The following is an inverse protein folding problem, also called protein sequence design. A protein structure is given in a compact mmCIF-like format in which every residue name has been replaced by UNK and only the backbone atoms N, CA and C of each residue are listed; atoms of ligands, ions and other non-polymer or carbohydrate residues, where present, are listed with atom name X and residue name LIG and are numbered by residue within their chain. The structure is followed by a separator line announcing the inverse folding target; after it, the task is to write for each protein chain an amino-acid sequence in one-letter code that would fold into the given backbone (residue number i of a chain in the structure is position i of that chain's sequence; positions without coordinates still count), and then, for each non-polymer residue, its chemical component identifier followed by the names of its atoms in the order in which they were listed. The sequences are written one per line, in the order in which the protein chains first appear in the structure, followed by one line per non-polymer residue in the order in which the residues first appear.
data_IF_546415050161
#
_entry.id   IF_546415050161
#
_cell.length_a   1.000
_cell.length_b   1.000
_cell.length_c   1.000
_cell.angle_alpha   90.00
_cell.angle_beta   90.00
_cell.angle_gamma   90.00
#
_symmetry.space_group_name_H-M   'P 1'
#
loop_
_entity.id
_entity.type
_entity.pdbx_description
1 polymer ?
#
# COMPACT_ATOMS: atom_id res chain seq x y z
N UNK A 1 -8.33 -19.21 12.96
CA UNK A 1 -9.79 -18.96 12.08
C UNK A 1 -10.96 -19.35 12.75
N UNK A 2 -11.86 -18.05 12.68
CA UNK A 2 -13.40 -18.54 12.86
C UNK A 2 -14.07 -19.03 11.78
N UNK A 3 -14.56 -20.44 11.83
CA UNK A 3 -15.47 -20.84 10.44
C UNK A 3 -16.11 -20.24 9.51
N UNK A 4 -15.57 -20.58 8.53
CA UNK A 4 -16.35 -19.41 7.35
C UNK A 4 -17.34 -21.01 6.57
N UNK A 5 -18.30 -19.90 6.09
CA UNK A 5 -18.92 -20.83 4.70
C UNK A 5 -18.98 -19.38 3.35
N UNK A 6 -19.17 -20.05 2.50
CA UNK A 6 -19.57 -18.98 1.15
C UNK A 6 -20.05 -19.51 0.65
N UNK A 7 -20.97 -18.61 -0.53
CA UNK A 7 -21.39 -18.89 -1.75
C UNK A 7 -21.30 -17.90 -2.75
N UNK A 8 -21.25 -18.43 -3.98
CA UNK A 8 -21.47 -17.26 -4.94
C UNK A 8 -22.11 -15.80 -4.42
N UNK A 9 -21.71 -14.98 -4.90
CA UNK A 9 -22.61 -13.83 -5.11
C UNK A 9 -23.61 -13.67 -5.91
N UNK A 10 -24.26 -14.18 -6.58
CA UNK A 10 -25.07 -14.44 -7.54
C UNK A 10 -26.18 -15.30 -6.57
N UNK A 11 -26.21 -15.67 -5.26
CA UNK A 11 -27.06 -16.14 -4.66
C UNK A 11 -27.66 -14.97 -3.56
N UNK A 12 -29.12 -14.92 -3.04
CA UNK A 12 -29.39 -14.16 -2.35
C UNK A 12 -28.85 -13.74 -1.03
N UNK A 13 -28.30 -12.99 -0.35
CA UNK A 13 -27.82 -13.36 0.97
C UNK A 13 -29.06 -13.82 2.16
N UNK A 14 -29.89 -13.23 1.99
CA UNK A 14 -30.94 -13.75 3.15
C UNK A 14 -31.20 -15.18 2.70
N UNK A 15 -31.17 -15.97 1.54
CA UNK A 15 -31.69 -17.34 1.78
C UNK A 15 -30.59 -18.05 1.52
N UNK A 16 -29.07 -17.67 1.70
CA UNK A 16 -28.32 -18.71 2.14
C UNK A 16 -28.06 -18.19 3.45
N UNK A 17 -28.02 -16.93 4.49
CA UNK A 17 -28.33 -17.51 5.71
C UNK A 17 -29.53 -18.65 6.14
N UNK A 18 -30.59 -18.18 5.84
CA UNK A 18 -31.38 -19.17 6.09
C UNK A 18 -31.10 -20.72 6.00
N UNK A 19 -30.48 -21.05 4.95
CA UNK A 19 -29.68 -22.12 4.36
C UNK A 19 -29.06 -23.00 5.72
N UNK A 20 -28.06 -21.65 6.25
CA UNK A 20 -26.79 -22.03 7.27
C UNK A 20 -27.09 -22.34 8.27
N UNK A 21 -28.42 -21.51 9.05
CA UNK A 21 -29.34 -21.65 10.11
C UNK A 21 -30.23 -23.07 10.19
N UNK A 22 -31.06 -23.26 8.81
CA UNK A 22 -32.22 -23.67 9.22
C UNK A 22 -31.82 -25.68 9.08
N UNK A 23 -30.61 -25.25 7.84
CA UNK A 23 -30.59 -26.66 7.03
C UNK A 23 -29.31 -27.05 7.65
N UNK A 24 -28.18 -26.28 8.16
CA UNK A 24 -26.58 -26.73 8.64
C UNK A 24 -26.68 -26.33 10.11
N UNK A 25 -27.69 -25.97 10.98
CA UNK A 25 -27.96 -25.60 12.48
C UNK A 25 -26.66 -24.75 12.90
N UNK A 26 -26.48 -23.97 11.88
CA UNK A 26 -25.23 -23.15 12.38
C UNK A 26 -25.40 -21.65 12.36
N UNK A 27 -24.78 -21.32 14.04
CA UNK A 27 -25.24 -20.02 14.69
C UNK A 27 -24.20 -18.81 13.33
N UNK A 28 -24.80 -18.26 12.50
CA UNK A 28 -24.19 -17.02 12.18
C UNK A 28 -23.90 -15.77 13.26
N UNK A 29 -22.43 -15.22 12.96
CA UNK A 29 -21.88 -14.42 13.51
C UNK A 29 -21.82 -12.85 12.44
N UNK A 30 -21.28 -13.44 11.75
CA UNK A 30 -20.82 -12.14 10.79
C UNK A 30 -20.93 -12.03 9.28
N UNK A 31 -21.65 -11.45 8.44
CA UNK A 31 -21.36 -11.71 6.88
C UNK A 31 -20.57 -10.54 6.33
N UNK A 32 -19.85 -10.92 5.00
CA UNK A 32 -19.08 -10.14 4.47
C UNK A 32 -18.37 -10.68 2.93
N UNK A 33 -18.44 -9.46 1.63
CA UNK A 33 -18.28 -10.25 0.64
C UNK A 33 -16.59 -10.23 0.12
N UNK A 34 -16.10 -11.35 -0.27
CA UNK A 34 -14.71 -11.63 -0.50
C UNK A 34 -14.26 -11.81 -1.77
N UNK A 35 -13.42 -11.75 -2.72
CA UNK A 35 -13.32 -12.47 -3.98
C UNK A 35 -11.69 -13.15 -3.81
N UNK A 36 -11.92 -14.49 -4.24
CA UNK A 36 -10.94 -15.39 -4.39
C UNK A 36 -10.61 -15.98 -5.39
N UNK A 37 -9.04 -15.87 -5.69
CA UNK A 37 -8.58 -16.35 -7.39
C UNK A 37 -8.38 -18.00 -7.12
N UNK A 38 -9.30 -18.27 -8.13
CA UNK A 38 -9.24 -19.24 -8.62
C UNK A 38 -8.63 -19.94 -9.55
N UNK A 39 -8.28 -20.95 -9.98
CA UNK A 39 -8.21 -22.11 -11.02
C UNK A 39 -9.30 -21.40 -12.72
N UNK A 40 -10.62 -20.71 -12.22
CA UNK A 40 -11.31 -20.50 -13.05
C UNK A 40 -11.04 -18.63 -12.77
N UNK A 41 -10.11 -18.35 -12.38
CA UNK A 41 -10.14 -16.68 -12.53
C UNK A 41 -10.82 -16.32 -10.91
N UNK A 42 -11.10 -14.73 -10.93
CA UNK A 42 -11.58 -14.51 -9.92
C UNK A 42 -12.94 -14.17 -9.22
N UNK A 43 -13.43 -15.26 -8.15
CA UNK A 43 -14.95 -14.91 -8.11
C UNK A 43 -14.92 -14.81 -6.75
N UNK A 44 -16.33 -13.73 -6.38
CA UNK A 44 -16.92 -13.45 -5.70
C UNK A 44 -17.46 -14.51 -4.76
N UNK A 45 -17.64 -14.02 -3.40
CA UNK A 45 -18.24 -14.76 -2.41
C UNK A 45 -18.47 -14.26 -1.38
N UNK A 46 -20.39 -14.24 -0.92
CA UNK A 46 -21.02 -13.94 0.54
C UNK A 46 -20.32 -14.96 0.93
N UNK A 47 -19.67 -14.79 2.09
CA UNK A 47 -18.99 -15.30 3.05
C UNK A 47 -19.38 -14.85 4.77
N UNK A 48 -19.82 -15.80 4.80
CA UNK A 48 -20.65 -16.11 6.93
C UNK A 48 -19.54 -16.30 7.80
N UNK A 49 -18.83 -16.06 8.60
CA UNK A 49 -18.51 -16.21 9.90
C UNK A 49 -19.19 -17.01 11.13
N UNK A 50 -19.00 -18.47 11.16
CA UNK A 50 -20.72 -19.28 11.90
C UNK A 50 -19.72 -20.03 12.96
N UNK A 51 -20.56 -20.37 13.85
CA UNK A 51 -20.35 -21.12 15.02
C UNK A 51 -20.38 -22.64 14.80
N UNK A 52 -19.53 -23.65 14.73
CA UNK A 52 -19.27 -25.30 14.54
C UNK A 52 -18.61 -25.90 13.84
N UNK A 53 -18.20 -26.93 13.76
CA UNK A 53 -17.95 -27.61 13.02
C UNK A 53 -18.40 -27.60 11.25
N UNK A 54 -17.49 -27.63 10.54
CA UNK A 54 -17.87 -26.95 8.74
C UNK A 54 -17.37 -27.92 7.81
N UNK A 55 -16.45 -29.02 7.98
CA UNK A 55 -15.85 -29.61 6.90
C UNK A 55 -16.65 -30.15 6.45
N UNK A 56 -16.74 -30.24 4.88
CA UNK A 56 -17.28 -30.69 4.17
C UNK A 56 -18.88 -30.18 3.93
N UNK A 57 -19.44 -29.25 4.33
CA UNK A 57 -20.60 -28.56 4.34
C UNK A 57 -20.19 -27.47 3.04
N UNK A 58 -19.36 -27.32 2.24
CA UNK A 58 -19.19 -26.44 1.05
C UNK A 58 -19.45 -27.77 -0.18
N UNK A 59 -19.18 -28.67 0.15
CA UNK A 59 -20.09 -29.26 -1.21
C UNK A 59 -22.03 -29.82 -0.76
N UNK A 60 -22.35 -29.19 0.41
CA UNK A 60 -23.67 -29.17 0.37
C UNK A 60 -24.34 -28.59 -0.41
N UNK A 61 -23.69 -26.90 0.04
CA UNK A 61 -23.86 -25.36 -0.42
C UNK A 61 -23.64 -25.71 -1.72
N UNK A 62 -22.44 -26.06 -2.30
CA UNK A 62 -22.45 -26.41 -3.85
C UNK A 62 -23.59 -26.95 -4.36
N UNK A 63 -23.63 -28.19 -4.20
CA UNK A 63 -25.09 -28.86 -4.18
C UNK A 63 -26.21 -28.39 -4.62
N UNK A 64 -26.49 -27.58 -3.34
CA UNK A 64 -27.84 -26.90 -3.03
C UNK A 64 -28.35 -25.69 -4.22
N UNK A 65 -27.40 -24.94 -3.96
CA UNK A 65 -27.18 -23.96 -4.85
C UNK A 65 -27.11 -23.73 -6.31
N UNK A 66 -26.07 -25.14 -6.76
CA UNK A 66 -25.75 -25.26 -8.05
C UNK A 66 -24.58 -24.38 -8.68
N UNK A 67 -24.09 -23.69 -7.64
CA UNK A 67 -23.09 -22.32 -7.92
C UNK A 67 -21.64 -22.87 -6.84
N UNK A 68 -20.33 -22.60 -6.98
CA UNK A 68 -19.41 -22.73 -6.11
C UNK A 68 -19.61 -22.10 -4.91
N UNK A 69 -18.92 -23.10 -3.93
CA UNK A 69 -19.09 -22.60 -2.05
C UNK A 69 -17.87 -23.24 -1.73
N UNK A 70 -17.28 -22.25 -0.66
CA UNK A 70 -16.26 -22.27 -0.29
C UNK A 70 -16.75 -22.77 1.56
N UNK A 71 -15.49 -23.32 2.31
CA UNK A 71 -15.39 -23.43 4.07
C UNK A 71 -14.24 -22.75 4.15
N UNK A 72 -13.74 -22.38 4.96
CA UNK A 72 -12.23 -22.46 5.78
C UNK A 72 -12.86 -22.38 7.03
N UNK A 73 -11.41 -23.17 7.25
CA UNK A 73 -11.34 -23.39 8.99
C UNK A 73 -10.09 -24.28 9.47
N UNK A 74 -9.73 -24.55 10.81
CA UNK A 74 -8.81 -25.00 11.69
C UNK A 74 -8.29 -26.32 10.62
N UNK A 75 -9.07 -27.14 10.15
CA UNK A 75 -8.93 -28.05 9.35
C UNK A 75 -8.46 -27.49 7.89
N UNK A 76 -7.98 -26.52 7.33
CA UNK A 76 -7.36 -25.85 6.26
C UNK A 76 -6.46 -25.13 6.96
N UNK A 77 -5.47 -25.18 7.95
CA UNK A 77 -4.39 -24.78 8.16
C UNK A 77 -3.12 -25.68 7.51
N UNK A 78 -2.35 -24.90 6.85
CA UNK A 78 -1.24 -25.29 5.24
C UNK A 78 -0.15 -24.87 6.55
N UNK A 79 0.95 -25.74 6.19
CA UNK A 79 2.25 -25.29 7.23
C UNK A 79 2.26 -26.26 9.12
N UNK A 80 3.05 -25.61 9.28
CA UNK A 80 3.24 -25.65 11.02
C UNK A 80 3.23 -24.66 11.72
N UNK A 81 2.21 -24.53 12.72
CA UNK A 81 1.73 -23.65 13.51
C UNK A 81 2.60 -23.45 14.82
N UNK A 82 3.79 -24.91 14.70
CA UNK A 82 4.37 -24.71 15.71
C UNK A 82 6.15 -23.95 15.08
N UNK A 83 5.73 -23.81 13.77
CA UNK A 83 7.41 -23.02 13.45
C UNK A 83 6.82 -21.77 13.04
N UNK A 84 5.69 -21.31 14.38
CA UNK A 84 5.10 -19.64 14.05
C UNK A 84 5.15 -19.17 12.69
N UNK A 85 4.29 -20.05 11.46
CA UNK A 85 4.47 -19.51 10.28
C UNK A 85 3.35 -20.82 9.58
N UNK A 86 2.49 -20.03 9.34
CA UNK A 86 1.30 -20.82 8.38
C UNK A 86 0.50 -19.73 7.60
N UNK A 87 0.06 -20.74 6.74
CA UNK A 87 -1.32 -20.11 6.18
C UNK A 87 -2.77 -20.89 6.69
N UNK A 88 -3.39 -19.87 6.39
CA UNK A 88 -5.10 -20.31 6.81
C UNK A 88 -5.31 -20.35 5.40
N UNK A 89 -6.30 -21.47 4.71
CA UNK A 89 -6.57 -21.59 3.61
C UNK A 89 -8.52 -21.98 4.11
N UNK A 90 -9.36 -21.65 2.28
CA UNK A 90 -10.67 -22.18 2.21
C UNK A 90 -10.43 -22.89 1.22
N UNK A 91 -11.47 -24.04 0.91
CA UNK A 91 -11.36 -25.00 0.37
C UNK A 91 -12.97 -24.92 -0.79
N UNK A 92 -12.70 -24.15 -1.87
CA UNK A 92 -13.66 -24.19 -3.03
C UNK A 92 -14.03 -25.28 -3.54
N UNK A 93 -14.99 -25.64 -3.42
CA UNK A 93 -15.96 -26.98 -4.36
C UNK A 93 -16.55 -26.13 -5.49
N UNK A 94 -16.55 -26.41 -6.89
CA UNK A 94 -17.16 -26.17 -7.78
C UNK A 94 -18.43 -26.94 -7.85
N UNK A 95 -19.29 -26.97 -8.91
CA UNK A 95 -20.98 -27.41 -9.05
C UNK A 95 -20.73 -29.04 -9.63
N UNK A 96 -19.52 -28.95 -10.13
CA UNK A 96 -18.60 -30.25 -10.79
C UNK A 96 -18.47 -31.52 -10.23
N UNK A 97 -18.55 -30.95 -8.52
CA UNK A 97 -17.84 -31.66 -7.81
C UNK A 97 -16.24 -31.77 -7.87
N UNK A 98 -15.60 -30.67 -8.58
CA UNK A 98 -14.38 -30.40 -8.20
C UNK A 98 -13.84 -29.27 -7.24
N UNK A 99 -12.07 -29.84 -6.28
CA UNK A 99 -12.47 -28.93 -5.36
C UNK A 99 -10.91 -28.63 -5.75
N UNK A 100 -10.62 -26.99 -4.70
CA UNK A 100 -9.37 -25.99 -4.85
C UNK A 100 -9.21 -25.68 -3.50
N UNK A 101 -7.93 -25.89 -3.09
CA UNK A 101 -7.81 -25.59 -1.93
C UNK A 101 -6.43 -24.53 -1.84
N UNK A 102 -7.15 -22.64 -1.04
CA UNK A 102 -6.75 -21.59 -1.68
C UNK A 102 -5.58 -20.90 -0.27
N UNK A 103 -4.69 -20.50 0.02
CA UNK A 103 -4.61 -19.62 0.82
C UNK A 103 -4.95 -18.07 0.98
N UNK A 104 -5.96 -17.94 2.22
CA UNK A 104 -6.37 -16.45 2.57
C UNK A 104 -5.33 -15.74 3.39
N UNK A 105 -5.11 -16.36 4.23
CA UNK A 105 -4.28 -15.71 5.20
C UNK A 105 -3.03 -15.95 5.56
N UNK A 106 -1.77 -15.04 5.58
CA UNK A 106 -0.55 -16.08 5.87
C UNK A 106 -0.76 -15.13 7.65
N UNK A 107 -0.20 -15.95 8.48
CA UNK A 107 0.01 -15.53 10.24
C UNK A 107 1.20 -16.41 10.16
N UNK A 108 2.16 -14.87 10.87
CA UNK A 108 3.61 -14.89 11.20
C UNK A 108 3.90 -14.47 12.53
N UNK A 109 3.60 -15.43 13.53
CA UNK A 109 3.92 -15.56 14.86
C UNK A 109 5.53 -15.01 15.08
N UNK A 110 6.35 -14.34 14.88
CA UNK A 110 7.83 -13.73 15.56
C UNK A 110 7.09 -12.04 15.25
N UNK A 111 6.15 -11.95 14.23
CA UNK A 111 5.80 -10.25 14.20
C UNK A 111 4.18 -10.96 14.61
N UNK A 112 3.80 -11.25 15.40
CA UNK A 112 2.32 -11.36 15.72
C UNK A 112 1.37 -10.48 14.47
N UNK A 113 1.86 -11.07 12.91
CA UNK A 113 0.94 -10.42 12.00
C UNK A 113 -0.24 -11.64 11.12
N UNK A 114 -0.95 -11.26 10.74
CA UNK A 114 -1.94 -11.55 9.79
C UNK A 114 -2.11 -10.91 8.71
N UNK A 115 -1.80 -11.16 7.60
CA UNK A 115 -1.88 -10.94 6.26
C UNK A 115 -2.75 -11.45 5.23
N UNK A 116 -3.76 -10.67 4.62
CA UNK A 116 -4.33 -11.36 3.51
C UNK A 116 -3.26 -11.82 2.42
N UNK A 117 -3.27 -13.14 1.61
CA UNK A 117 -2.53 -13.41 0.72
C UNK A 117 -2.93 -12.61 -0.91
N UNK A 118 -2.11 -13.01 -1.78
CA UNK A 118 -2.33 -12.11 -3.56
C UNK A 118 -3.64 -12.56 -3.85
N UNK A 119 -4.00 -14.36 -3.09
CA UNK A 119 -5.05 -14.76 -3.73
C UNK A 119 -6.53 -14.01 -3.16
N UNK A 120 -6.63 -13.04 -2.50
CA UNK A 120 -8.05 -12.58 -1.89
C UNK A 120 -7.98 -11.37 -1.79
N UNK A 121 -9.35 -10.54 -2.25
CA UNK A 121 -9.59 -9.33 -1.73
C UNK A 121 -10.71 -9.25 -1.15
N UNK A 122 -11.22 -7.90 0.00
CA UNK A 122 -11.78 -8.04 0.45
C UNK A 122 -11.94 -8.41 1.91
N UNK A 123 -10.38 -8.84 2.38
CA UNK A 123 -9.91 -9.26 3.51
C UNK A 123 -9.33 -7.98 4.42
N UNK A 124 -9.07 -7.86 5.59
CA UNK A 124 -8.05 -7.22 6.39
C UNK A 124 -7.07 -7.90 7.13
N UNK A 125 -5.55 -7.32 6.83
CA UNK A 125 -5.27 -7.80 8.01
C UNK A 125 -4.77 -7.19 9.26
N UNK A 126 -4.18 -7.51 10.00
CA UNK A 126 -3.70 -6.96 11.47
C UNK A 126 -2.34 -7.30 12.01
N UNK A 127 -2.08 -6.66 13.10
CA UNK A 127 -0.69 -6.80 13.25
C UNK A 127 -1.12 -6.72 15.20
N UNK A 128 -0.40 -7.49 15.67
CA UNK A 128 -0.58 -7.11 17.51
C UNK A 128 0.83 -6.41 17.72
N UNK A 129 0.90 -5.65 18.53
CA UNK A 129 1.97 -5.07 19.16
C UNK A 129 1.62 -4.44 20.52
N UNK A 130 2.36 -5.14 21.68
CA UNK A 130 1.98 -5.24 22.89
C UNK A 130 0.69 -5.53 23.91
N UNK A 131 0.11 -6.22 22.48
CA UNK A 131 -1.34 -6.91 23.02
C UNK A 131 -2.41 -5.98 22.96
N UNK A 132 -2.11 -4.93 22.15
CA UNK A 132 -2.65 -3.97 21.20
C UNK A 132 -3.07 -4.84 19.85
N UNK A 133 -4.11 -4.99 19.25
CA UNK A 133 -4.52 -5.25 17.79
C UNK A 133 -4.54 -4.10 16.93
N UNK A 134 -4.38 -3.85 15.81
CA UNK A 134 -4.08 -2.76 14.81
C UNK A 134 -4.35 -3.21 13.36
N UNK A 135 -5.42 -2.66 12.72
CA UNK A 135 -5.76 -2.74 11.61
C UNK A 135 -4.67 -2.59 10.44
N UNK A 136 -4.33 -3.53 9.64
CA UNK A 136 -3.19 -3.07 8.83
C UNK A 136 -3.88 -3.10 7.29
N UNK A 137 -3.48 -2.05 6.46
CA UNK A 137 -2.27 -1.41 6.56
C UNK A 137 -2.50 -0.32 7.75
N UNK A 138 -1.39 0.20 8.65
CA UNK A 138 -1.75 1.24 9.53
C UNK A 138 -1.45 2.10 9.07
N UNK A 139 -2.40 3.60 10.07
CA UNK A 139 -2.37 4.72 9.89
C UNK A 139 -1.25 5.36 10.57
N UNK A 140 -1.09 6.66 9.70
CA UNK A 140 -0.16 7.56 10.92
C UNK A 140 -0.43 7.88 12.26
N UNK A 141 -1.95 7.90 12.56
CA UNK A 141 -1.99 8.27 14.12
C UNK A 141 -1.58 6.43 14.90
N UNK A 142 -1.65 5.28 14.16
CA UNK A 142 -1.20 3.99 14.66
C UNK A 142 0.46 4.28 15.14
N UNK A 143 0.76 4.64 13.66
CA UNK A 143 2.43 4.60 14.08
C UNK A 143 2.94 5.61 15.17
N UNK A 144 2.71 6.62 15.54
CA UNK A 144 2.60 7.54 16.33
C UNK A 144 2.12 7.03 17.79
N UNK A 145 1.41 6.28 18.32
CA UNK A 145 0.61 5.38 19.46
C UNK A 145 1.77 4.28 19.28
N UNK A 146 2.23 3.90 18.35
CA UNK A 146 3.30 2.65 18.54
C UNK A 146 4.39 2.84 18.48
N UNK A 147 4.80 4.01 18.23
CA UNK A 147 6.28 4.79 18.40
C UNK A 147 6.17 5.54 20.07
N UNK A 148 5.44 6.01 20.32
CA UNK A 148 5.11 6.35 22.29
C UNK A 148 5.07 5.31 22.80
N UNK A 149 4.70 4.10 22.29
CA UNK A 149 5.08 2.77 23.63
C UNK A 149 5.78 2.03 23.25
N UNK A 150 6.94 2.65 22.46
CA UNK A 150 8.17 1.93 22.11
C UNK A 150 8.41 0.22 21.28
N UNK A 151 7.14 0.23 19.77
CA UNK A 151 6.98 -0.87 19.59
C UNK A 151 7.42 -0.47 17.92
N UNK A 152 8.13 0.29 17.31
CA UNK A 152 8.44 0.58 15.91
C UNK A 152 9.23 0.20 15.65
N UNK A 153 9.80 -0.67 16.18
CA UNK A 153 11.07 -1.89 15.46
C UNK A 153 10.19 -2.95 15.05
N UNK A 154 9.44 -3.65 15.61
CA UNK A 154 8.53 -5.02 14.89
C UNK A 154 8.00 -4.04 13.51
N UNK A 155 7.55 -2.61 13.92
CA UNK A 155 7.07 -2.17 12.73
C UNK A 155 7.66 -1.89 10.91
N UNK A 156 9.28 -1.85 11.42
CA UNK A 156 10.33 -2.03 10.69
C UNK A 156 10.48 -3.30 9.96
N UNK A 157 10.64 -4.36 10.85
CA UNK A 157 10.75 -5.53 10.68
C UNK A 157 9.38 -6.01 9.59
N UNK A 158 8.85 -5.85 9.95
CA UNK A 158 7.09 -6.16 8.88
C UNK A 158 7.58 -5.61 7.64
N UNK A 159 7.53 -4.43 7.69
CA UNK A 159 8.19 -3.37 6.35
C UNK A 159 8.61 -3.98 5.51
N UNK A 160 10.31 -4.30 6.15
CA UNK A 160 11.55 -4.56 5.44
C UNK A 160 11.34 -6.47 5.07
N UNK A 161 10.00 -7.27 5.53
CA UNK A 161 9.83 -8.70 5.05
C UNK A 161 8.21 -8.62 4.76
N UNK A 162 7.52 -7.89 4.42
CA UNK A 162 6.56 -8.00 3.65
C UNK A 162 6.04 -6.78 2.69
N UNK A 163 7.00 -5.80 2.88
CA UNK A 163 6.94 -4.73 2.28
C UNK A 163 6.42 -3.45 2.87
N UNK A 164 6.46 -2.61 2.41
CA UNK A 164 5.92 -1.00 2.72
C UNK A 164 4.17 -1.00 2.66
N UNK A 165 4.05 -1.13 1.38
CA UNK A 165 2.64 -1.22 0.76
C UNK A 165 1.52 -1.87 1.84
N UNK A 166 1.58 -3.31 2.22
CA UNK A 166 1.14 -4.09 2.93
C UNK A 166 1.19 -3.65 4.62
N UNK A 167 1.69 -3.33 4.83
CA UNK A 167 2.11 -2.53 6.09
C UNK A 167 1.60 -0.91 6.68
N UNK A 168 1.77 -0.05 6.31
CA UNK A 168 2.12 1.17 5.98
C UNK A 168 0.69 1.70 4.52
N UNK A 169 -0.23 2.30 5.36
CA UNK A 169 -1.51 3.27 4.73
C UNK A 169 -0.52 3.84 3.68
N UNK A 170 -1.01 4.63 2.55
CA UNK A 170 -0.50 5.48 1.77
C UNK A 170 -0.20 6.97 2.41
N UNK A 171 -1.52 6.95 3.08
CA UNK A 171 -1.35 9.09 3.79
C UNK A 171 -0.23 8.58 4.64
N UNK A 172 0.23 7.22 5.48
CA UNK A 172 1.02 7.59 6.74
C UNK A 172 2.48 7.55 5.68
N UNK A 173 2.76 6.85 4.77
CA UNK A 173 3.95 6.94 3.51
C UNK A 173 4.30 8.35 3.73
N UNK A 174 3.11 9.43 3.22
CA UNK A 174 3.75 10.47 2.48
C UNK A 174 3.66 11.30 4.01
N UNK A 175 3.25 11.16 5.03
CA UNK A 175 2.88 12.18 6.36
C UNK A 175 4.15 11.84 6.11
N UNK A 176 5.17 10.77 6.94
CA UNK A 176 6.37 10.49 6.60
C UNK A 176 7.31 10.87 5.85
N UNK A 177 7.12 11.02 4.91
CA UNK A 177 7.48 11.56 3.77
C UNK A 177 8.21 12.97 3.73
N UNK A 178 7.31 13.48 4.25
CA UNK A 178 7.25 14.88 4.16
C UNK A 178 8.01 15.44 6.24
N UNK A 179 8.06 14.41 6.80
CA UNK A 179 8.66 14.79 8.06
C UNK A 179 10.03 14.77 8.03
N UNK A 180 10.31 13.44 6.87
CA UNK A 180 11.73 13.91 6.93
C UNK A 180 12.53 14.70 5.71
N UNK A 181 11.50 15.39 5.00
CA UNK A 181 11.61 16.31 4.33
C UNK A 181 11.85 17.50 5.38
N UNK A 182 11.05 18.03 6.08
CA UNK A 182 11.00 18.90 6.96
C UNK A 182 11.97 18.71 7.76
N UNK A 183 12.69 17.84 8.49
CA UNK A 183 14.04 17.45 9.14
C UNK A 183 15.27 18.20 8.39
N UNK A 184 15.17 18.18 7.24
CA UNK A 184 16.94 18.53 6.25
C UNK A 184 16.94 19.81 6.60
N UNK A 185 17.94 20.93 7.27
CA UNK A 185 18.28 21.88 7.46
C UNK A 185 18.89 22.37 5.92
N UNK A 186 18.45 23.00 4.96
CA UNK A 186 18.73 23.47 3.70
C UNK A 186 19.93 24.51 4.01
N UNK A 187 20.82 24.93 3.88
CA UNK A 187 21.43 25.89 3.67
C UNK A 187 21.96 26.04 2.19
N UNK A 188 22.19 27.55 1.66
CA UNK A 188 22.00 28.02 0.22
C UNK A 188 23.38 29.17 0.00
N UNK A 189 24.38 28.69 -0.23
CA UNK A 189 25.58 29.38 -0.78
C UNK A 189 25.58 30.27 -2.29
N UNK A 190 24.31 31.03 -2.22
CA UNK A 190 24.29 31.89 -3.43
C UNK A 190 25.30 32.19 -4.25
N UNK A 191 26.43 32.80 -3.57
CA UNK A 191 27.35 33.34 -4.29
C UNK A 191 28.80 32.23 -4.61
N UNK A 192 28.75 31.21 -4.12
CA UNK A 192 29.69 29.56 -4.60
C UNK A 192 28.91 29.05 -5.41
N UNK A 193 27.37 29.31 -5.40
CA UNK A 193 26.85 28.00 -5.99
C UNK A 193 26.13 27.04 -5.70
N UNK A 194 26.66 26.94 -4.13
CA UNK A 194 26.18 25.29 -3.41
C UNK A 194 24.70 25.55 -2.61
N UNK A 195 24.11 24.37 -2.49
CA UNK A 195 23.34 23.87 -1.18
C UNK A 195 24.05 22.80 -0.52
N UNK A 196 24.13 23.38 0.69
CA UNK A 196 24.24 22.44 1.86
C UNK A 196 22.96 21.73 2.54
N UNK A 197 22.63 20.11 2.70
CA UNK A 197 21.64 19.58 2.87
C UNK A 197 22.40 19.09 4.08
N UNK A 198 21.50 19.49 5.33
CA UNK A 198 21.96 18.60 6.77
C UNK A 198 21.14 17.82 6.88
N UNK A 199 21.59 16.30 6.58
CA UNK A 199 20.69 15.36 7.27
C UNK A 199 20.73 14.64 7.84
N UNK A 200 20.78 14.01 9.40
CA UNK A 200 21.12 13.24 10.45
C UNK A 200 22.49 13.42 10.32
N UNK A 201 23.21 14.34 10.50
CA UNK A 201 24.49 14.85 11.01
C UNK A 201 25.69 14.86 10.00
N UNK A 202 25.11 14.04 8.77
CA UNK A 202 25.60 14.30 6.97
C UNK A 202 25.51 15.47 6.27
N UNK A 203 26.29 16.00 5.90
CA UNK A 203 26.29 17.03 4.91
C UNK A 203 26.67 16.97 3.97
N UNK A 204 25.67 17.12 3.00
CA UNK A 204 25.34 16.39 1.09
C UNK A 204 25.39 17.92 0.48
N UNK A 205 26.64 18.05 -0.02
CA UNK A 205 26.96 18.88 -0.65
C UNK A 205 26.27 19.14 -2.06
N UNK A 206 25.55 20.11 -2.96
CA UNK A 206 25.41 19.61 -4.18
C UNK A 206 25.49 21.55 -4.62
N UNK A 207 25.59 21.22 -6.48
CA UNK A 207 25.00 22.34 -6.83
C UNK A 207 24.14 23.02 -6.97
N UNK A 208 23.69 24.22 -7.09
CA UNK A 208 22.53 24.84 -6.99
C UNK A 208 21.43 24.34 -8.03
N UNK A 209 22.01 24.17 -9.60
CA UNK A 209 21.93 23.22 -10.64
C UNK A 209 21.23 22.43 -10.49
N UNK A 210 21.97 21.33 -9.90
CA UNK A 210 21.41 19.84 -9.50
C UNK A 210 19.99 20.13 -8.49
N UNK A 211 20.78 20.73 -7.46
CA UNK A 211 19.03 20.68 -6.49
C UNK A 211 17.83 21.33 -6.73
N UNK A 212 18.38 22.13 -8.06
CA UNK A 212 16.66 22.87 -8.82
C UNK A 212 16.02 21.75 -9.64
N UNK A 213 17.32 21.08 -9.87
CA UNK A 213 16.94 19.94 -10.95
C UNK A 213 15.34 18.53 -10.06
N UNK A 214 16.10 18.46 -8.67
CA UNK A 214 15.79 17.79 -7.68
C UNK A 214 14.20 17.91 -7.46
N UNK A 215 14.59 19.50 -6.93
CA UNK A 215 12.82 20.40 -6.86
C UNK A 215 11.94 20.18 -7.78
N UNK A 216 12.00 20.54 -8.70
CA UNK A 216 11.51 20.02 -10.31
C UNK A 216 10.59 18.85 -10.22
N UNK A 217 11.30 17.43 -9.58
CA UNK A 217 10.99 16.16 -9.79
C UNK A 217 10.25 16.14 -8.62
N UNK A 218 10.83 17.23 -7.45
CA UNK A 218 9.28 16.90 -6.43
C UNK A 218 8.19 18.25 -6.81
N UNK A 219 8.01 18.71 -7.29
CA UNK A 219 7.36 20.11 -7.62
C UNK A 219 6.88 21.43 -6.84
N UNK A 220 8.26 21.33 -6.36
CA UNK A 220 8.16 22.48 -5.41
C UNK A 220 8.81 23.72 -6.10
N UNK A 221 7.58 24.26 -7.09
CA UNK A 221 7.77 25.38 -7.60
C UNK A 221 8.40 26.35 -7.40
N UNK A 222 7.74 27.17 -6.45
CA UNK A 222 8.02 28.49 -5.60
C UNK A 222 8.98 28.85 -5.10
N UNK A 223 9.81 27.30 -4.62
CA UNK A 223 10.89 27.39 -3.80
C UNK A 223 12.20 27.07 -5.03
N UNK A 224 11.59 27.11 -6.12
CA UNK A 224 13.12 27.04 -7.53
C UNK A 224 12.74 28.62 -7.78
N UNK A 225 11.50 29.10 -7.93
CA UNK A 225 11.89 30.69 -8.57
C UNK A 225 12.44 31.57 -6.91
N UNK A 226 12.15 31.35 -5.66
CA UNK A 226 13.12 32.00 -4.76
C UNK A 226 14.22 32.06 -4.91
N UNK A 227 15.15 30.70 -4.96
CA UNK A 227 16.49 30.26 -5.21
C UNK A 227 17.06 31.12 -6.49
N UNK A 228 16.20 31.14 -7.90
CA UNK A 228 16.63 31.55 -8.86
C UNK A 228 16.58 33.04 -9.23
N UNK A 229 15.69 33.47 -7.92
CA UNK A 229 16.13 35.35 -7.56
C UNK A 229 17.12 35.69 -6.84
N UNK A 230 17.88 34.59 -6.22
CA UNK A 230 19.01 35.26 -5.34
C UNK A 230 20.25 34.94 -6.10
N UNK A 231 20.10 34.18 -7.23
CA UNK A 231 21.47 33.48 -7.22
C UNK A 231 22.12 34.91 -8.43
N UNK A 232 23.44 34.20 -8.59
CA UNK A 232 24.10 35.33 -9.36
C UNK A 232 24.16 34.60 -11.50
N UNK A 233 23.93 35.74 -12.21
CA UNK A 233 23.62 35.67 -13.47
C UNK A 233 24.28 33.56 -14.02
N UNK A 234 25.59 34.16 -13.80
CA UNK A 234 26.12 32.64 -14.02
C UNK A 234 25.36 31.25 -13.82
N UNK A 235 25.21 31.10 -12.23
CA UNK A 235 24.29 30.39 -11.72
C UNK A 235 22.56 30.06 -12.39
N UNK A 236 22.46 31.34 -13.10
CA UNK A 236 21.06 31.54 -13.40
C UNK A 236 21.02 30.62 -14.96
N UNK A 237 21.89 31.09 -15.71
CA UNK A 237 22.17 30.45 -16.87
C UNK A 237 22.59 28.69 -16.53
N UNK A 238 23.43 28.68 -15.30
CA UNK A 238 23.49 27.30 -15.31
C UNK A 238 21.98 26.32 -15.13
N UNK A 239 21.18 27.14 -13.85
CA UNK A 239 20.04 26.26 -13.78
C UNK A 239 19.62 26.76 -15.18
N UNK A 240 18.97 27.30 -16.12
CA UNK A 240 18.31 27.65 -17.47
C UNK A 240 18.73 26.05 -18.27
N UNK A 241 20.09 26.13 -18.27
CA UNK A 241 20.82 25.09 -19.31
C UNK A 241 19.97 23.52 -18.30
N UNK A 242 19.90 23.42 -17.55
CA UNK A 242 19.84 22.47 -16.94
C UNK A 242 18.23 22.26 -16.92
N UNK A 243 17.64 22.25 -16.66
CA UNK A 243 15.58 22.40 -17.20
C UNK A 243 15.56 22.01 -18.45
N UNK A 244 16.61 23.53 -19.50
CA UNK A 244 16.45 22.42 -20.97
C UNK A 244 17.03 20.98 -21.12
N UNK A 245 18.02 20.71 -20.73
CA UNK A 245 18.34 19.14 -20.48
C UNK A 245 17.40 18.31 -20.01
N UNK A 246 17.01 18.48 -18.79
CA UNK A 246 15.93 17.86 -17.95
C UNK A 246 14.70 17.58 -19.29
N UNK A 247 13.95 18.71 -19.75
CA UNK A 247 13.18 18.67 -20.93
C UNK A 247 13.65 17.61 -21.92
N UNK A 248 14.69 17.55 -22.70
CA UNK A 248 15.16 17.01 -24.01
C UNK A 248 15.03 15.94 -23.42
N UNK A 249 15.40 15.27 -22.31
CA UNK A 249 15.51 14.03 -21.77
C UNK A 249 14.43 13.53 -21.47
N UNK A 250 13.37 14.02 -21.13
CA UNK A 250 11.87 13.78 -20.37
C UNK A 250 11.21 13.58 -21.86
N UNK A 251 11.20 14.29 -23.04
CA UNK A 251 10.70 14.48 -24.30
C UNK A 251 11.70 12.81 -25.11
N UNK A 252 12.69 12.44 -25.20
CA UNK A 252 13.26 11.51 -25.19
C UNK A 252 12.55 10.16 -25.28
N UNK A 253 12.46 9.90 -23.69
CA UNK A 253 11.85 9.03 -22.69
C UNK A 253 10.51 8.99 -23.30
N UNK A 254 9.70 9.59 -23.73
CA UNK A 254 8.05 9.68 -24.24
C UNK A 254 7.25 10.12 -23.09
N UNK A 255 7.93 10.84 -22.24
CA UNK A 255 6.98 12.13 -21.01
C UNK A 255 6.91 13.06 -21.58
N UNK A 256 5.93 13.87 -22.34
CA UNK A 256 5.76 14.94 -23.11
C UNK A 256 4.99 15.59 -22.56
N UNK A 257 4.05 15.37 -21.49
CA UNK A 257 3.23 16.03 -20.55
C UNK A 257 4.10 16.95 -19.38
N UNK A 258 5.02 15.66 -18.83
CA UNK A 258 5.85 16.89 -18.14
C UNK A 258 6.82 17.47 -18.43
N UNK A 259 7.82 17.23 -19.90
CA UNK A 259 7.87 18.35 -20.74
C UNK A 259 7.36 19.26 -20.81
N UNK A 260 6.26 19.41 -21.40
CA UNK A 260 5.36 20.47 -21.54
C UNK A 260 5.12 21.10 -20.30
N UNK A 261 5.14 21.06 -19.23
CA UNK A 261 4.17 21.94 -17.80
C UNK A 261 6.35 22.00 -17.12
N UNK A 262 7.21 21.90 -17.85
CA UNK A 262 8.24 22.05 -17.56
C UNK A 262 9.00 23.32 -17.90
N UNK A 263 8.37 23.47 -19.55
CA UNK A 263 8.60 24.50 -20.02
C UNK A 263 7.83 25.96 -19.93
N UNK A 264 6.58 25.38 -19.35
CA UNK A 264 5.70 26.48 -18.91
C UNK A 264 6.13 27.25 -17.53
N UNK A 265 6.50 26.50 -16.88
CA UNK A 265 7.27 26.80 -15.85
C UNK A 265 8.56 27.71 -16.18
N UNK A 266 9.27 27.36 -17.03
CA UNK A 266 10.23 27.93 -17.36
C UNK A 266 10.44 29.28 -18.14
N UNK A 267 8.56 28.70 -18.65
CA UNK A 267 8.68 30.79 -19.39
C UNK A 267 7.61 31.52 -18.22
N UNK A 268 7.10 31.36 -17.33
CA UNK A 268 6.24 31.75 -16.74
C UNK A 268 7.28 32.04 -15.63
N UNK A 269 7.75 31.81 -15.13
CA UNK A 269 8.23 31.88 -13.62
C UNK A 269 9.84 32.03 -13.72
N UNK A 270 10.84 31.70 -14.68
CA UNK A 270 12.08 32.20 -14.60
C UNK A 270 12.19 33.09 -15.74
N UNK A 271 11.59 33.38 -16.72
CA UNK A 271 11.46 34.29 -17.82
C UNK A 271 10.77 35.45 -18.19
N UNK A 272 10.22 35.65 -16.58
CA UNK A 272 9.84 36.90 -16.78
C UNK A 272 10.46 37.77 -16.16
N UNK A 273 11.62 38.38 -16.45
CA UNK A 273 12.64 39.64 -16.33
C UNK A 273 12.84 39.28 -17.78
N UNK A 274 12.43 39.14 -19.16
CA UNK A 274 13.09 39.77 -20.00
C UNK A 274 12.37 40.48 -20.70
N UNK A 275 11.33 41.10 -20.50
CA UNK A 275 10.91 42.59 -20.95
C UNK A 275 11.57 43.91 -20.00
N UNK A 276 12.27 44.25 -19.90
CA UNK A 276 13.36 45.82 -19.68
C UNK A 276 14.75 45.91 -20.44
N UNK A 277 14.70 45.63 -21.98
CA UNK A 277 15.92 46.46 -22.64
C UNK A 277 15.10 45.87 -24.23
N UNK A 278 14.74 46.80 -24.86
CA UNK A 278 15.35 46.76 -26.11
C UNK A 278 16.93 46.97 -26.28
#
# INVERSE_FOLDING_TARGET
MLPWLGVRDSVEESEFKKFVEDKLGLKILKVQKVKIKTRQGWLSFIVIDVLGFIEGCAYYIAKNFKTEALEGGEHLILGEPSAKLWDEAVKVVFPDGGEEIIPVYTFDGFLDIKLPTDKVEGLKGYMTIRGDLYPLPLSFEDLVEIYQRGGIEKVEKAVSTYGLEKILSRDAVLKLSQLKKKQAKVEIDYKEGFVFIVKDKEIITRSIPDYVVQLLQDREYDKITEIYSKCTEEVKKEIEKKIVELCRILEEIGKKDQAEELKEFLKNKINQYRELEE
#
